data_IF_760347359882
#
_entry.id   IF_760347359882
#
_cell.length_a   1.000
_cell.length_b   1.000
_cell.length_c   1.000
_cell.angle_alpha   90.00
_cell.angle_beta   90.00
_cell.angle_gamma   90.00
#
_symmetry.space_group_name_H-M   'P 1'
#
loop_
_entity.id
_entity.type
_entity.pdbx_description
1 polymer ?
#
# COMPACT_ATOMS: atom_id res chain seq x y z
N UNK A 1 -22.72 11.22 -0.30
CA UNK A 1 -22.63 10.74 0.53
C UNK A 1 -21.30 9.14 0.24
N UNK A 2 -21.38 8.17 -0.28
CA UNK A 2 -20.92 7.53 -0.86
C UNK A 2 -19.21 7.69 -1.75
N UNK A 3 -19.68 8.68 -2.52
CA UNK A 3 -18.36 9.35 -3.54
C UNK A 3 -17.40 9.76 -2.24
N UNK A 4 -18.13 10.57 -1.46
CA UNK A 4 -17.23 11.14 -0.39
C UNK A 4 -16.31 10.69 0.52
N UNK A 5 -16.99 9.02 1.05
CA UNK A 5 -16.52 8.50 1.64
C UNK A 5 -15.28 7.45 1.23
N UNK A 6 -15.73 7.46 -0.78
CA UNK A 6 -14.57 6.76 -1.17
C UNK A 6 -13.41 7.36 -1.44
N UNK A 7 -13.39 8.58 -1.78
CA UNK A 7 -12.78 9.59 -1.61
C UNK A 7 -11.58 9.96 -0.70
N UNK A 8 -12.55 9.35 0.47
CA UNK A 8 -11.58 10.16 1.97
C UNK A 8 -10.82 8.25 2.04
N UNK A 9 -11.37 7.49 2.19
CA UNK A 9 -10.21 5.86 1.94
C UNK A 9 -9.38 5.97 0.90
N UNK A 10 -9.60 6.66 -0.41
CA UNK A 10 -7.98 6.81 -1.43
C UNK A 10 -6.92 7.69 -0.89
N UNK A 11 -7.47 8.61 -0.43
CA UNK A 11 -6.21 9.68 0.17
C UNK A 11 -6.27 9.54 1.40
N UNK A 12 -6.54 8.63 1.92
CA UNK A 12 -5.90 7.99 3.56
C UNK A 12 -5.33 7.11 3.21
N UNK A 13 -5.10 6.11 2.67
CA UNK A 13 -4.32 4.70 2.02
C UNK A 13 -2.89 5.13 1.92
N UNK A 14 -2.67 6.02 1.14
CA UNK A 14 -1.22 6.78 0.61
C UNK A 14 -1.14 6.71 1.79
N UNK A 15 -1.58 7.60 2.62
CA UNK A 15 -0.86 8.43 3.84
C UNK A 15 -0.63 7.57 4.96
N UNK A 16 -1.47 6.36 5.28
CA UNK A 16 -1.33 5.38 6.16
C UNK A 16 -0.02 4.47 5.93
N UNK A 17 0.27 4.26 4.12
CA UNK A 17 1.18 3.48 3.94
C UNK A 17 2.46 4.09 3.84
N UNK A 18 2.56 5.56 4.11
CA UNK A 18 3.57 6.56 3.71
C UNK A 18 4.03 6.44 2.02
N UNK A 19 3.35 5.82 1.20
CA UNK A 19 4.05 5.76 0.12
C UNK A 19 4.76 6.84 -0.49
N UNK A 20 4.42 8.15 -0.80
CA UNK A 20 5.24 9.38 -0.76
C UNK A 20 6.56 9.87 -0.22
N UNK A 21 6.59 8.93 0.91
CA UNK A 21 7.86 9.12 1.88
C UNK A 21 8.58 8.19 1.42
N UNK A 22 7.92 6.73 1.47
CA UNK A 22 8.90 5.56 0.83
C UNK A 22 9.52 6.06 -0.91
N UNK A 23 8.33 6.21 -1.55
CA UNK A 23 8.70 6.59 -2.76
C UNK A 23 10.01 7.26 -2.62
N UNK A 24 9.85 8.73 -2.12
CA UNK A 24 11.05 9.54 -2.14
C UNK A 24 12.16 9.51 -1.58
N UNK A 25 12.06 8.31 -0.79
CA UNK A 25 13.13 7.46 -0.17
C UNK A 25 14.06 6.49 -0.42
N UNK A 26 12.93 5.47 -1.44
CA UNK A 26 13.79 4.92 -2.30
C UNK A 26 15.27 5.48 -3.03
N UNK A 27 15.27 6.60 -3.85
CA UNK A 27 16.24 7.07 -3.99
C UNK A 27 17.34 7.72 -3.65
N UNK A 28 16.54 8.28 -2.27
CA UNK A 28 16.75 9.68 -1.36
C UNK A 28 18.13 8.97 -0.72
N UNK A 29 19.41 9.51 -1.29
CA UNK A 29 21.34 9.30 -0.14
C UNK A 29 20.88 8.60 1.04
N UNK A 30 21.35 7.49 1.31
CA UNK A 30 20.87 6.81 2.09
C UNK A 30 22.18 6.81 3.08
N UNK A 31 21.85 7.20 4.15
CA UNK A 31 21.94 8.23 5.44
C UNK A 31 21.86 6.79 6.78
N UNK A 32 22.36 5.87 6.90
CA UNK A 32 22.41 5.09 8.05
C UNK A 32 23.59 4.16 8.37
N UNK A 33 23.89 4.44 9.43
CA UNK A 33 25.01 3.45 10.41
C UNK A 33 26.33 2.76 9.75
N UNK A 34 27.32 3.73 9.24
CA UNK A 34 28.61 3.06 8.86
C UNK A 34 28.57 2.32 10.04
N UNK A 35 29.19 1.00 10.16
CA UNK A 35 30.13 0.37 11.08
C UNK A 35 31.71 1.71 10.75
N UNK A 36 32.06 1.80 11.69
CA UNK A 36 33.01 2.33 11.42
C UNK A 36 34.65 1.62 11.10
N UNK A 37 35.12 1.65 9.85
CA UNK A 37 36.14 0.48 9.50
C UNK A 37 37.52 0.47 10.70
N UNK A 38 37.33 1.27 11.60
CA UNK A 38 38.62 1.57 12.57
C UNK A 38 39.95 2.14 12.23
N UNK A 39 40.69 2.39 13.15
CA UNK A 39 41.76 2.93 12.23
C UNK A 39 43.06 1.73 12.37
N UNK A 40 43.47 1.76 11.27
CA UNK A 40 44.60 0.40 11.26
C UNK A 40 43.71 0.15 9.21
N UNK A 41 45.02 -0.58 8.61
CA UNK A 41 44.62 -1.49 7.61
C UNK A 41 44.73 -2.44 8.25
N UNK A 42 43.10 -3.30 8.77
CA UNK A 42 42.86 -4.93 8.64
C UNK A 42 41.97 -5.43 7.66
N UNK A 43 42.33 -5.80 6.64
CA UNK A 43 41.60 -6.13 5.52
C UNK A 43 40.21 -7.25 5.82
N UNK A 44 40.46 -7.96 6.84
CA UNK A 44 39.38 -8.87 8.03
C UNK A 44 38.42 -7.95 8.06
N UNK A 45 38.79 -6.87 8.64
CA UNK A 45 37.52 -5.80 9.57
C UNK A 45 37.11 -5.14 8.59
N UNK A 46 37.50 -4.55 7.35
CA UNK A 46 37.01 -4.04 6.18
C UNK A 46 35.64 -4.86 5.69
N UNK A 47 36.41 -6.11 5.56
CA UNK A 47 35.41 -7.23 4.60
C UNK A 47 33.74 -7.16 5.30
N UNK A 48 34.39 -7.74 6.93
CA UNK A 48 33.36 -7.31 7.79
C UNK A 48 32.26 -5.98 8.18
N UNK A 49 32.77 -5.20 7.40
CA UNK A 49 32.38 -3.90 8.00
C UNK A 49 31.61 -3.84 6.48
N UNK A 50 32.03 -4.10 5.46
CA UNK A 50 31.65 -4.31 3.92
C UNK A 50 30.54 -5.32 3.76
N UNK A 51 30.27 -6.31 4.45
CA UNK A 51 29.20 -7.37 4.03
C UNK A 51 28.27 -6.76 5.23
N UNK A 52 28.61 -6.35 6.29
CA UNK A 52 27.34 -5.77 6.93
C UNK A 52 26.69 -4.41 6.15
N UNK A 53 27.14 -3.67 5.93
CA UNK A 53 26.68 -2.53 5.34
C UNK A 53 25.97 -2.87 3.77
N UNK A 54 26.30 -4.05 3.10
CA UNK A 54 25.96 -4.51 2.31
C UNK A 54 24.72 -5.16 2.34
N UNK A 55 24.26 -5.99 3.51
CA UNK A 55 23.28 -6.68 4.11
C UNK A 55 22.12 -5.67 4.45
N UNK A 56 22.52 -4.52 5.62
CA UNK A 56 21.58 -3.60 5.90
C UNK A 56 21.28 -2.86 4.93
N UNK A 57 22.23 -2.13 3.80
CA UNK A 57 21.44 -1.79 2.25
C UNK A 57 20.54 -2.46 1.78
N UNK A 58 20.72 -4.28 1.16
CA UNK A 58 19.57 -5.10 0.71
C UNK A 58 18.55 -5.16 1.38
N UNK A 59 18.68 -5.26 2.88
CA UNK A 59 17.36 -5.27 3.50
C UNK A 59 16.45 -4.05 4.09
N UNK A 60 17.02 -3.13 4.19
CA UNK A 60 16.66 -2.10 3.83
C UNK A 60 15.64 -1.69 2.44
N UNK A 61 16.35 -1.73 1.33
CA UNK A 61 15.55 -1.74 0.20
C UNK A 61 14.87 -3.01 0.17
N UNK A 62 14.49 -3.98 0.55
CA UNK A 62 13.72 -5.10 0.50
C UNK A 62 12.62 -4.47 1.12
N UNK A 63 12.83 -4.15 2.34
CA UNK A 63 11.21 -3.57 3.57
C UNK A 63 10.48 -2.35 2.57
N UNK A 64 11.48 -1.29 2.02
CA UNK A 64 10.81 -0.60 1.24
C UNK A 64 10.03 -0.98 -0.18
N UNK A 65 10.87 -1.68 -0.89
CA UNK A 65 9.64 -2.33 -1.83
C UNK A 65 8.69 -3.42 -1.65
N UNK A 66 8.30 -4.27 -0.58
CA UNK A 66 7.31 -5.22 -0.28
C UNK A 66 6.51 -3.94 0.60
N UNK A 67 6.58 -2.85 1.41
CA UNK A 67 5.54 -1.95 1.77
C UNK A 67 4.91 -0.85 0.45
N UNK A 68 6.32 -0.70 -0.35
CA UNK A 68 5.23 -0.12 -1.67
C UNK A 68 4.70 -0.90 -2.48
N UNK A 69 5.05 -2.11 -2.52
CA UNK A 69 4.06 -2.77 -3.33
C UNK A 69 2.63 -3.47 -2.12
N UNK A 70 2.73 -4.02 -1.09
CA UNK A 70 1.46 -4.06 -0.32
C UNK A 70 0.67 -3.38 -0.12
N UNK A 71 1.09 -1.58 -0.03
CA UNK A 71 0.55 -0.66 -0.12
C UNK A 71 -0.38 -0.64 -1.83
N UNK A 72 0.13 -0.60 -2.67
CA UNK A 72 -0.74 -0.55 -4.29
C UNK A 72 -1.36 -1.42 -4.28
N UNK A 73 -1.45 -2.85 -4.09
CA UNK A 73 -2.25 -3.83 -4.43
C UNK A 73 -3.17 -3.50 -2.90
N UNK A 74 -3.29 -3.16 -1.99
CA UNK A 74 -4.05 -2.20 -1.48
C UNK A 74 -4.85 -1.26 -1.51
N UNK A 75 -4.22 -0.29 -2.57
CA UNK A 75 -4.79 0.85 -3.21
C UNK A 75 -5.95 0.08 -4.09
N UNK A 76 -5.45 -0.57 -5.29
CA UNK A 76 -6.14 -1.49 -5.82
C UNK A 76 -7.27 -2.21 -5.55
N UNK A 77 -7.43 -2.71 -4.47
CA UNK A 77 -8.64 -3.28 -3.63
C UNK A 77 -9.72 -2.23 -3.25
N UNK A 78 -9.23 -1.65 -2.79
CA UNK A 78 -9.82 -0.33 -2.70
C UNK A 78 -10.53 0.84 -3.40
N UNK A 79 -10.30 0.63 -4.65
CA UNK A 79 -10.61 1.05 -6.23
C UNK A 79 -11.65 0.58 -6.18
N UNK A 80 -11.18 -0.80 -6.72
CA UNK A 80 -12.46 -2.18 -7.35
C UNK A 80 -13.47 -2.09 -6.55
N UNK A 81 -13.38 -2.30 -5.03
CA UNK A 81 -14.30 -2.38 -3.63
C UNK A 81 -14.97 -1.33 -4.04
N UNK A 82 -14.47 -0.42 -3.95
CA UNK A 82 -15.43 1.08 -3.84
C UNK A 82 -16.62 1.47 -5.40
N UNK A 83 -15.72 1.13 -6.34
CA UNK A 83 -16.24 0.96 -7.48
C UNK A 83 -17.37 -0.05 -7.43
N UNK A 84 -17.34 -1.12 -6.76
CA UNK A 84 -18.37 -1.96 -7.10
C UNK A 84 -19.49 -1.89 -6.13
N UNK A 85 -19.04 -1.35 -5.30
CA UNK A 85 -20.22 -0.71 -3.69
C UNK A 85 -20.98 0.28 -4.78
N UNK A 86 -20.47 1.15 -5.41
CA UNK A 86 -21.12 2.05 -6.51
C UNK A 86 -22.21 1.65 -6.95
N UNK A 87 -21.67 0.32 -7.75
CA UNK A 87 -22.12 -0.21 -8.79
C UNK A 87 -23.32 -0.91 -8.07
N UNK A 88 -23.61 -1.44 -7.08
CA UNK A 88 -24.17 -2.08 -6.72
C UNK A 88 -25.67 -1.24 -6.16
N UNK A 89 -25.27 -0.15 -5.73
CA UNK A 89 -25.65 0.99 -4.61
C UNK A 89 -26.54 1.24 -6.09
N UNK A 90 -26.46 1.61 -7.26
CA UNK A 90 -26.86 2.29 -8.10
C UNK A 90 -28.00 1.15 -8.71
N UNK A 91 -28.05 0.28 -8.48
CA UNK A 91 -28.80 -1.57 -9.29
C UNK A 91 -29.71 -1.38 -8.37
N UNK A 92 -29.02 -1.35 -6.75
CA UNK A 92 -30.29 -1.06 -5.41
C UNK A 92 -31.72 -1.26 -5.65
N UNK A 93 -31.90 0.33 -6.38
CA UNK A 93 -33.09 0.78 -5.86
C UNK A 93 -33.96 -0.34 -6.90
N UNK A 94 -33.71 -0.30 -8.37
CA UNK A 94 -34.32 -1.16 -9.34
C UNK A 94 -34.62 -2.61 -8.78
N UNK A 95 -33.35 -3.20 -8.13
CA UNK A 95 -33.65 -4.65 -7.35
C UNK A 95 -34.95 -4.46 -6.61
N UNK A 96 -34.82 -3.59 -5.79
CA UNK A 96 -36.12 -3.19 -4.63
C UNK A 96 -37.33 -2.90 -5.44
N UNK A 97 -37.44 -1.92 -6.57
CA UNK A 97 -38.82 -2.48 -7.80
C UNK A 97 -38.98 -3.65 -7.93
N UNK A 98 -38.16 -3.89 -8.95
CA UNK A 98 -37.99 -5.57 -9.32
C UNK A 98 -38.89 -6.80 -8.53
N UNK A 99 -38.67 -7.09 -6.98
CA UNK A 99 -39.01 -7.23 -5.74
C UNK A 99 -40.20 -7.26 -5.27
N UNK A 100 -40.60 -6.27 -5.34
CA UNK A 100 -41.86 -5.68 -4.47
C UNK A 100 -43.02 -6.35 -6.33
N UNK A 101 -42.48 -6.07 -7.68
CA UNK A 101 -43.73 -6.27 -8.21
C UNK A 101 -43.62 -7.92 -8.21
N UNK A 102 -42.47 -8.65 -8.17
CA UNK A 102 -42.50 -10.09 -8.25
C UNK A 102 -43.71 -10.15 -7.26
N UNK A 103 -43.13 -9.96 -6.04
CA UNK A 103 -44.00 -10.31 -4.61
C UNK A 103 -45.30 -9.84 -4.97
N UNK A 104 -45.61 -9.09 -5.11
CA UNK A 104 -47.54 -8.56 -5.46
C UNK A 104 -48.61 -9.50 -7.11
N UNK A 105 -47.33 -10.31 -7.32
CA UNK A 105 -47.57 -11.05 -8.78
C UNK A 105 -47.77 -12.30 -8.19
N UNK A 106 -47.15 -12.52 -6.78
CA UNK A 106 -46.86 -14.34 -6.28
C UNK A 106 -48.34 -14.13 -5.22
N UNK A 107 -48.90 -13.02 -5.09
CA UNK A 107 -50.04 -13.10 -4.13
C UNK A 107 -51.50 -12.70 -4.87
N UNK A 108 -51.53 -11.93 -5.81
CA UNK A 108 -52.76 -11.88 -6.63
C UNK A 108 -52.78 -13.08 -7.51
#
# INVERSE_FOLDING_TARGET
>A
MIIKAWRNYLVFNPTYFSMPALARTLFSYWRQYHYSYGRGFDPQRYFEAFTFNMISRVLGALIRLFLLFLGAVVEVFIVVGGFLILLIWLILPLLLIAGLVAGFNLVI
#
